data_IF_914241869920
#
_entry.id   IF_914241869920
#
_cell.length_a   1.000
_cell.length_b   1.000
_cell.length_c   1.000
_cell.angle_alpha   90.00
_cell.angle_beta   90.00
_cell.angle_gamma   90.00
#
_symmetry.space_group_name_H-M   'P 1'
#
loop_
_entity.id
_entity.type
_entity.pdbx_description
1 polymer ?
#
# COMPACT_ATOMS: atom_id res chain seq x y z
N UNK A 1 -22.96 12.40 15.25
CA UNK A 1 -21.95 11.82 14.41
C UNK A 1 -21.56 10.60 14.77
N UNK A 2 -21.12 9.11 14.35
CA UNK A 2 -20.70 7.66 14.84
C UNK A 2 -19.26 7.93 14.39
N UNK A 3 -18.82 7.18 15.50
CA UNK A 3 -17.66 7.15 15.22
C UNK A 3 -16.82 6.10 14.12
N UNK A 4 -18.08 5.56 14.14
CA UNK A 4 -17.84 5.02 12.45
C UNK A 4 -17.69 5.59 11.14
N UNK A 5 -18.27 6.60 11.11
CA UNK A 5 -18.49 7.74 9.91
C UNK A 5 -17.04 8.60 10.12
N UNK A 6 -16.64 9.17 10.95
CA UNK A 6 -15.33 9.67 11.59
C UNK A 6 -14.38 8.86 11.13
N UNK A 7 -14.55 7.96 11.18
CA UNK A 7 -13.04 6.79 11.32
C UNK A 7 -13.04 6.27 9.26
N UNK A 8 -14.22 5.89 9.01
CA UNK A 8 -14.56 6.19 7.25
C UNK A 8 -14.06 7.08 6.33
N UNK A 9 -14.37 8.79 7.30
CA UNK A 9 -13.44 10.07 6.47
C UNK A 9 -12.26 10.12 6.61
N UNK A 10 -11.87 9.79 7.57
CA UNK A 10 -10.66 9.64 8.03
C UNK A 10 -9.45 8.98 6.98
N UNK A 11 -10.36 7.22 6.86
CA UNK A 11 -9.72 6.76 6.18
C UNK A 11 -9.38 7.06 4.61
N UNK A 12 -10.86 7.43 3.89
CA UNK A 12 -10.78 7.69 2.58
C UNK A 12 -10.28 9.40 2.29
N UNK A 13 -10.08 9.73 3.32
CA UNK A 13 -9.41 10.81 3.21
C UNK A 13 -7.73 10.73 3.17
N UNK A 14 -7.33 10.13 4.01
CA UNK A 14 -6.10 9.98 4.14
C UNK A 14 -5.79 8.62 2.62
N UNK A 15 -6.62 7.94 2.31
CA UNK A 15 -6.52 7.04 0.88
C UNK A 15 -6.19 7.75 -0.08
N UNK A 16 -7.52 8.73 -0.32
CA UNK A 16 -6.95 10.34 -1.30
C UNK A 16 -5.91 11.00 -1.46
N UNK A 17 -5.74 11.44 -0.08
CA UNK A 17 -4.62 12.17 -0.11
C UNK A 17 -3.11 11.42 -0.35
N UNK A 18 -2.70 10.33 0.20
CA UNK A 18 -1.53 9.04 -0.38
C UNK A 18 -1.65 9.30 -1.81
N UNK A 19 -3.05 9.07 -2.59
CA UNK A 19 -2.83 8.88 -4.03
C UNK A 19 -3.31 7.06 -3.73
N UNK A 20 -3.47 6.61 -2.86
CA UNK A 20 -3.93 4.98 -2.74
C UNK A 20 -4.86 4.49 -3.52
N UNK A 21 -5.81 5.39 -4.13
CA UNK A 21 -6.68 4.91 -4.95
C UNK A 21 -6.68 5.31 -6.69
N UNK A 22 -4.88 6.08 -6.60
CA UNK A 22 -4.28 6.69 -7.96
C UNK A 22 -3.70 5.30 -8.54
N UNK A 23 -3.56 4.96 -9.54
CA UNK A 23 -2.88 3.87 -10.66
C UNK A 23 -1.83 4.24 -10.70
N UNK A 24 -1.08 5.77 -10.39
CA UNK A 24 -0.12 6.01 -10.36
C UNK A 24 0.15 7.13 -9.10
N UNK A 25 0.93 6.58 -8.32
CA UNK A 25 1.75 7.21 -7.36
C UNK A 25 3.07 8.33 -7.80
N UNK A 26 2.86 9.75 -7.12
CA UNK A 26 4.06 10.41 -8.12
C UNK A 26 3.84 10.74 -9.46
N UNK A 27 3.44 10.14 -10.23
CA UNK A 27 3.22 10.12 -11.67
C UNK A 27 4.51 9.37 -12.32
N UNK A 28 4.98 7.93 -11.78
CA UNK A 28 5.88 7.08 -11.68
C UNK A 28 5.25 6.26 -13.05
N UNK A 29 4.10 5.92 -12.63
CA UNK A 29 3.58 4.75 -13.59
C UNK A 29 2.97 3.78 -12.74
N UNK A 30 3.91 3.66 -11.63
CA UNK A 30 3.76 2.54 -10.51
C UNK A 30 2.50 3.12 -9.46
N UNK A 31 1.55 1.93 -8.73
CA UNK A 31 1.08 2.00 -7.59
C UNK A 31 1.86 2.54 -6.26
N UNK A 32 0.83 2.61 -5.26
CA UNK A 32 1.80 3.09 -4.06
C UNK A 32 2.28 1.72 -3.67
N UNK A 33 1.55 0.54 -3.69
CA UNK A 33 2.07 -0.65 -3.18
C UNK A 33 3.10 -1.08 -3.64
N UNK A 34 3.11 -1.16 -5.14
CA UNK A 34 4.48 -1.46 -5.75
C UNK A 34 5.58 -0.70 -5.54
N UNK A 35 5.17 0.66 -5.64
CA UNK A 35 6.88 1.60 -4.49
C UNK A 35 7.08 1.40 -3.03
N UNK A 36 6.10 1.16 -2.40
CA UNK A 36 6.74 0.45 -1.15
C UNK A 36 6.94 -1.23 -1.45
N UNK A 37 6.75 -1.49 -1.80
CA UNK A 37 7.25 -2.95 -1.84
C UNK A 37 8.96 -2.87 -2.31
N UNK A 38 8.93 -2.04 -3.77
CA UNK A 38 10.08 -1.69 -4.00
C UNK A 38 11.60 -0.94 -2.87
N UNK A 39 10.40 -0.09 -1.90
CA UNK A 39 11.24 0.44 -0.66
C UNK A 39 11.57 -0.58 0.34
N UNK A 40 10.90 -1.23 0.70
CA UNK A 40 10.94 -2.33 1.57
C UNK A 40 11.78 -3.57 0.74
N UNK A 41 12.15 -3.66 -0.10
CA UNK A 41 13.22 -4.90 -0.74
C UNK A 41 14.81 -4.24 -0.71
N UNK A 42 14.67 -2.86 -0.85
CA UNK A 42 15.70 -2.05 -0.81
C UNK A 42 16.23 -1.97 1.26
N UNK A 43 15.53 -1.84 1.67
CA UNK A 43 15.42 -1.39 3.21
C UNK A 43 15.86 -2.43 4.04
N UNK A 44 14.74 -3.42 3.53
CA UNK A 44 15.19 -5.12 4.71
C UNK A 44 16.04 -6.11 4.15
N UNK A 45 16.92 -5.67 3.11
CA UNK A 45 17.44 -6.66 2.58
C UNK A 45 17.14 -8.12 1.63
N UNK A 46 17.60 -8.96 2.20
CA UNK A 46 17.09 -10.56 1.58
C UNK A 46 15.80 -11.18 2.45
N UNK A 47 14.53 -10.83 1.97
CA UNK A 47 13.58 -11.05 2.72
C UNK A 47 12.01 -11.78 1.73
N UNK A 48 11.70 -12.68 2.61
CA UNK A 48 10.55 -13.64 1.45
C UNK A 48 9.69 -12.89 1.03
N UNK A 49 9.03 -13.62 -0.03
CA UNK A 49 7.74 -12.59 -0.24
C UNK A 49 6.75 -12.85 0.59
N UNK A 50 6.46 -13.78 1.30
CA UNK A 50 5.86 -13.72 2.47
C UNK A 50 6.07 -13.00 3.65
N UNK A 51 7.15 -13.12 3.88
CA UNK A 51 7.26 -11.83 5.13
C UNK A 51 7.00 -10.40 4.10
N UNK A 52 7.50 -10.08 3.10
CA UNK A 52 6.89 -8.66 2.54
C UNK A 52 5.35 -8.74 2.70
N UNK A 53 4.65 -9.50 2.27
CA UNK A 53 3.15 -9.66 2.15
C UNK A 53 2.58 -9.27 3.60
N UNK A 54 3.09 -9.61 4.93
CA UNK A 54 3.05 -9.27 5.83
C UNK A 54 3.21 -7.80 6.29
N UNK A 55 4.94 -7.76 5.71
CA UNK A 55 4.99 -6.22 6.38
C UNK A 55 3.78 -4.87 5.50
N UNK A 56 3.34 -5.65 4.43
CA UNK A 56 2.93 -4.42 3.74
C UNK A 56 1.53 -4.78 3.95
N UNK A 57 1.14 -6.01 4.50
CA UNK A 57 -0.86 -6.44 4.61
C UNK A 57 -1.85 -6.39 3.56
N UNK A 58 -0.51 -6.86 2.44
CA UNK A 58 -0.94 -7.49 1.32
C UNK A 58 -1.12 -9.26 1.19
N UNK A 59 -2.33 -9.65 0.75
CA UNK A 59 -2.38 -11.07 0.78
C UNK A 59 -1.78 -11.28 -0.66
N UNK A 60 -1.40 -12.85 -0.35
CA UNK A 60 0.04 -13.33 -1.28
C UNK A 60 -0.42 -13.38 -2.66
N UNK A 61 -1.82 -13.26 -3.38
CA UNK A 61 -2.02 -13.16 -4.78
C UNK A 61 -2.57 -11.68 -4.95
N UNK A 62 -2.50 -10.88 -4.45
CA UNK A 62 -2.06 -9.07 -4.43
C UNK A 62 -0.64 -8.91 -4.80
N UNK A 63 0.01 -9.83 -3.81
CA UNK A 63 1.56 -9.53 -4.13
C UNK A 63 2.30 -10.63 -5.55
N UNK A 64 1.51 -11.18 -6.15
CA UNK A 64 2.16 -12.73 -6.87
C UNK A 64 1.01 -11.54 -8.45
N UNK A 65 0.48 -10.61 -8.24
CA UNK A 65 -0.39 -9.86 -9.12
C UNK A 65 0.91 -9.01 -9.57
N UNK A 66 1.45 -8.39 -8.68
CA UNK A 66 2.24 -6.97 -8.86
C UNK A 66 3.67 -7.10 -9.78
#
# INVERSE_FOLDING_TARGET
MDVLDQIRDFNRFYTRALGLTGRSYLQSGRSLAEVRLIHEIGALGPVTARQLAQVLGLDEAQLSRM
#
